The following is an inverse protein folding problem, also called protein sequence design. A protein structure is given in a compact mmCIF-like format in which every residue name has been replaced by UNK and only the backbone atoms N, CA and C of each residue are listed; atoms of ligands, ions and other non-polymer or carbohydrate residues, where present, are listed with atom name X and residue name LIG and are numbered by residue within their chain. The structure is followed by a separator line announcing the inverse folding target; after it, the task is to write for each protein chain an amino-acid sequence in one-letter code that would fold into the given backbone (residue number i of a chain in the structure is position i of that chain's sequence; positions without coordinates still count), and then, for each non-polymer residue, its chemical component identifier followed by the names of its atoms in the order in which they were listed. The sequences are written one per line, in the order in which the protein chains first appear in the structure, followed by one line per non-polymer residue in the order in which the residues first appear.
data_IF_926765033053
#
_entry.id   IF_926765033053
#
_cell.length_a   1.000
_cell.length_b   1.000
_cell.length_c   1.000
_cell.angle_alpha   90.00
_cell.angle_beta   90.00
_cell.angle_gamma   90.00
#
_symmetry.space_group_name_H-M   'P 1'
#
loop_
_entity.id
_entity.type
_entity.pdbx_description
1 polymer ?
#
# COMPACT_ATOMS: atom_id res chain seq x y z
N UNK A 1 -9.40 -23.10 -37.17
CA UNK A 1 -9.49 -23.24 -35.48
C UNK A 1 -7.94 -22.15 -35.82
N UNK A 2 -8.02 -20.79 -35.44
CA UNK A 2 -6.79 -19.73 -34.89
C UNK A 2 -7.11 -19.44 -33.83
N UNK A 3 -5.57 -20.36 -33.31
CA UNK A 3 -5.44 -19.74 -32.07
C UNK A 3 -5.26 -18.23 -32.02
N UNK A 4 -6.04 -17.72 -30.64
CA UNK A 4 -6.19 -16.17 -30.13
C UNK A 4 -4.45 -16.32 -30.05
N UNK A 5 -3.80 -15.10 -30.84
CA UNK A 5 -2.42 -14.73 -30.51
C UNK A 5 -1.84 -14.77 -28.53
N UNK A 6 -1.28 -14.76 -28.39
CA UNK A 6 -0.83 -15.09 -26.76
C UNK A 6 -1.00 -13.59 -26.27
N UNK A 7 -2.26 -13.59 -25.06
CA UNK A 7 -2.47 -12.60 -24.75
C UNK A 7 -0.90 -12.13 -23.89
N UNK A 8 -0.35 -10.82 -24.07
CA UNK A 8 0.68 -10.66 -22.92
C UNK A 8 0.17 -10.86 -21.40
N UNK A 9 0.69 -11.47 -20.79
CA UNK A 9 0.14 -11.61 -19.33
C UNK A 9 0.37 -10.56 -18.76
N UNK A 10 -0.92 -9.59 -18.48
CA UNK A 10 -0.44 -8.54 -17.88
C UNK A 10 0.39 -8.49 -16.53
N UNK A 11 1.34 -8.03 -17.01
CA UNK A 11 2.49 -7.90 -16.11
C UNK A 11 2.34 -7.09 -14.73
N UNK A 12 2.37 -8.24 -13.69
CA UNK A 12 2.17 -6.87 -12.13
C UNK A 12 3.11 -6.11 -12.12
N UNK A 13 2.03 -5.09 -11.97
CA UNK A 13 2.73 -3.73 -11.51
C UNK A 13 3.85 -4.04 -10.50
N UNK A 14 4.94 -3.29 -10.48
CA UNK A 14 5.60 -3.55 -9.20
C UNK A 14 5.38 -2.63 -8.06
N UNK A 15 6.23 -3.47 -7.15
CA UNK A 15 6.08 -2.80 -5.85
C UNK A 15 6.87 -2.04 -5.22
N UNK A 16 6.97 -1.23 -5.40
CA UNK A 16 7.83 0.48 -4.73
C UNK A 16 7.48 0.44 -3.38
N UNK A 17 8.67 0.41 -2.56
CA UNK A 17 8.64 0.57 -0.81
C UNK A 17 9.53 1.81 -0.61
N UNK A 18 8.76 2.87 -0.19
CA UNK A 18 9.02 3.97 0.52
C UNK A 18 10.05 4.11 2.31
N UNK A 19 11.06 4.23 2.44
CA UNK A 19 11.55 4.54 3.59
C UNK A 19 11.31 3.08 4.01
N UNK A 20 11.51 3.01 5.96
CA UNK A 20 11.14 1.89 6.61
C UNK A 20 10.09 0.95 5.85
N UNK A 21 9.09 1.34 5.08
CA UNK A 21 7.98 0.60 5.27
C UNK A 21 7.94 -0.87 5.03
N UNK A 22 9.22 -1.60 4.14
CA UNK A 22 9.06 -2.94 4.03
C UNK A 22 10.01 -3.30 5.07
N UNK A 23 10.70 -3.04 6.09
CA UNK A 23 11.09 -3.64 7.07
C UNK A 23 10.10 -3.85 8.32
N UNK A 24 9.11 -2.83 8.65
CA UNK A 24 8.36 -2.50 9.33
C UNK A 24 7.12 -3.39 9.06
N UNK A 25 6.59 -3.92 8.14
CA UNK A 25 5.82 -4.75 7.39
C UNK A 25 6.60 -6.34 7.81
N UNK A 26 7.61 -6.18 7.82
CA UNK A 26 8.21 -7.70 7.77
C UNK A 26 8.44 -7.98 9.67
N UNK A 27 8.24 -6.72 10.43
CA UNK A 27 8.72 -7.04 11.68
C UNK A 27 6.60 -7.41 12.12
N UNK A 28 6.02 -7.33 11.21
CA UNK A 28 4.52 -7.56 11.74
C UNK A 28 4.01 -8.82 12.16
N UNK A 29 3.38 -9.75 12.95
CA UNK A 29 2.88 -11.13 12.83
C UNK A 29 2.57 -11.58 11.42
N UNK A 30 3.08 -12.87 11.73
CA UNK A 30 2.86 -13.60 10.00
C UNK A 30 1.94 -13.41 9.12
N UNK A 31 0.28 -13.66 9.98
CA UNK A 31 -1.13 -13.57 9.49
C UNK A 31 -0.99 -12.07 8.90
N UNK A 32 -0.63 -10.93 9.65
CA UNK A 32 -0.93 -9.65 9.30
C UNK A 32 0.00 -9.68 7.81
N UNK A 33 1.27 -9.72 7.57
CA UNK A 33 2.09 -10.00 6.38
C UNK A 33 1.90 -10.64 5.54
N UNK A 34 0.90 -12.06 5.72
CA UNK A 34 0.22 -12.45 4.48
C UNK A 34 -1.29 -11.74 4.45
N UNK A 35 -1.98 -10.98 4.70
CA UNK A 35 -3.04 -10.33 4.68
C UNK A 35 -3.06 -8.88 3.66
N UNK A 36 -1.78 -8.32 4.09
CA UNK A 36 -1.28 -6.89 3.92
C UNK A 36 -0.52 -7.19 2.36
N UNK A 37 0.38 -8.62 2.52
CA UNK A 37 0.99 -8.79 1.06
C UNK A 37 -0.42 -9.33 0.18
N UNK A 38 -1.15 -10.14 0.33
CA UNK A 38 -2.44 -10.48 -0.13
C UNK A 38 -3.35 -9.04 -1.33
N UNK A 39 -3.29 -8.30 -0.02
CA UNK A 39 -4.07 -6.88 -0.38
C UNK A 39 -3.36 -6.12 -1.35
N UNK A 40 -1.78 -5.81 -1.69
CA UNK A 40 -0.56 -5.63 -1.83
C UNK A 40 -0.88 -6.18 -3.49
N UNK A 41 -0.89 -7.63 -3.31
CA UNK A 41 -0.63 -8.29 -4.68
C UNK A 41 -1.77 -7.90 -5.46
N UNK A 42 -3.39 -7.81 -4.68
CA UNK A 42 -4.86 -7.42 -5.46
C UNK A 42 -3.98 -6.23 -6.10
N UNK A 43 -3.59 -4.84 -5.67
CA UNK A 43 -3.54 -3.98 -6.12
C UNK A 43 -2.32 -3.76 -7.13
N UNK A 44 -1.44 -4.76 -7.09
CA UNK A 44 -0.78 -5.27 -8.71
C UNK A 44 -1.25 -5.33 -9.82
N UNK A 45 -2.36 -6.13 -9.66
CA UNK A 45 -3.25 -7.01 -10.52
C UNK A 45 -4.25 -5.52 -10.91
N UNK A 46 -4.28 -4.38 -9.94
CA UNK A 46 -5.29 -3.37 -10.65
C UNK A 46 -6.46 -3.75 -9.73
N UNK A 47 -6.28 -4.87 -8.96
CA UNK A 47 -7.92 -4.82 -8.14
C UNK A 47 -8.11 -4.31 -6.89
N UNK A 48 -8.80 -4.01 -5.80
CA UNK A 48 -9.28 -3.77 -5.07
C UNK A 48 -8.85 -4.74 -3.76
N UNK A 49 -8.12 -4.99 -2.50
CA UNK A 49 -8.90 -5.73 -1.39
C UNK A 49 -9.78 -5.14 -0.79
N UNK A 50 -10.45 -6.76 -0.12
CA UNK A 50 -11.87 -5.94 0.92
C UNK A 50 -12.06 -4.63 2.05
N UNK A 51 -10.13 -4.96 2.65
CA UNK A 51 -9.94 -4.57 3.56
C UNK A 51 -8.89 -2.48 3.21
N UNK A 52 -9.02 -2.90 1.94
CA UNK A 52 -8.35 -1.83 1.30
C UNK A 52 -9.21 -0.67 1.20
N UNK A 53 -9.43 0.86 2.26
CA UNK A 53 -9.60 1.56 2.09
C UNK A 53 -9.36 2.79 1.92
N UNK A 54 -9.72 3.91 1.38
CA UNK A 54 -9.28 5.20 0.79
C UNK A 54 -9.12 5.78 1.95
N UNK A 55 -7.79 6.32 2.31
CA UNK A 55 -7.54 7.13 3.43
C UNK A 55 -7.48 8.32 3.41
N UNK A 56 -8.44 8.83 4.32
CA UNK A 56 -9.44 10.20 4.68
C UNK A 56 -8.19 11.35 4.37
N UNK A 57 -8.31 12.47 3.45
CA UNK A 57 -7.03 13.56 3.38
C UNK A 57 -5.84 13.46 2.78
N UNK A 58 -5.83 12.40 1.70
CA UNK A 58 -4.85 12.22 0.72
C UNK A 58 -5.41 12.31 -0.56
N UNK A 59 -6.63 12.66 -1.01
CA UNK A 59 -7.72 12.49 -2.46
C UNK A 59 -7.38 10.96 -3.11
N UNK A 60 -8.03 10.84 -3.64
CA UNK A 60 -8.24 9.98 -4.43
C UNK A 60 -6.83 8.91 -4.44
N UNK A 61 -7.46 7.40 -4.74
CA UNK A 61 -5.97 6.55 -4.79
C UNK A 61 -4.67 6.01 -3.87
N UNK A 62 -5.10 7.36 -2.69
CA UNK A 62 -4.42 6.90 -1.72
C UNK A 62 -5.15 5.39 -0.79
N UNK A 63 -4.87 4.50 -0.33
CA UNK A 63 -5.19 3.52 0.00
C UNK A 63 -4.78 2.81 1.47
N UNK A 64 -5.96 2.52 2.42
CA UNK A 64 -5.00 2.20 3.76
C UNK A 64 -5.82 0.23 3.83
N UNK A 65 -4.77 -0.54 3.67
CA UNK A 65 -4.97 -2.43 4.25
C UNK A 65 -5.30 -2.01 5.85
N UNK A 66 -6.28 -2.08 6.34
CA UNK A 66 -6.00 -2.16 8.23
C UNK A 66 -6.67 -3.96 8.36
N UNK A 67 -5.40 -4.83 9.08
CA UNK A 67 -5.61 -6.13 9.61
C UNK A 67 -5.25 -5.93 10.92
N UNK A 68 -5.79 -6.54 11.64
CA UNK A 68 -6.46 -6.87 13.31
C UNK A 68 -5.89 -7.98 13.52
N UNK A 69 -4.99 -8.08 14.83
CA UNK A 69 -3.90 -9.53 15.36
C UNK A 69 -3.80 -9.66 16.81
N UNK A 70 -4.23 -10.38 17.72
CA UNK A 70 -4.62 -10.23 19.17
C UNK A 70 -4.49 -8.93 19.93
N UNK A 71 -6.03 -8.26 19.05
CA UNK A 71 -5.62 -7.19 19.71
C UNK A 71 -5.51 -5.68 19.35
N UNK A 72 -4.71 -5.83 18.63
CA UNK A 72 -3.71 -5.20 17.80
C UNK A 72 -3.96 -4.82 16.28
N UNK A 73 -3.87 -3.40 16.37
CA UNK A 73 -4.55 -3.28 14.39
C UNK A 73 -3.35 -2.71 14.04
N UNK A 74 -2.64 -3.19 12.73
CA UNK A 74 -2.06 -3.29 12.10
C UNK A 74 -2.38 -2.24 10.77
N UNK A 75 -1.48 -1.21 10.58
CA UNK A 75 -1.67 -0.68 8.87
C UNK A 75 -1.27 -0.81 7.67
N UNK A 76 -1.17 -0.70 6.46
CA UNK A 76 -0.13 -0.10 5.19
C UNK A 76 -0.88 0.61 4.49
N UNK A 77 -0.19 1.73 4.28
CA UNK A 77 -0.76 2.79 3.42
C UNK A 77 0.11 2.66 1.87
N UNK A 78 -1.01 2.84 1.08
CA UNK A 78 0.18 2.35 -0.38
C UNK A 78 -1.09 3.18 -1.24
N UNK A 79 -0.14 3.93 -2.73
CA UNK A 79 -0.53 4.24 -3.69
C UNK A 79 -0.25 3.75 -4.60
N UNK A 80 -1.96 3.70 -5.38
CA UNK A 80 -1.95 3.47 -6.91
C UNK A 80 -2.20 4.18 -7.93
N UNK A 81 -2.14 5.57 -7.34
CA UNK A 81 -2.43 6.74 -8.51
C UNK A 81 -1.07 7.07 -9.53
N UNK A 82 -0.33 6.89 -9.32
CA UNK A 82 1.18 6.76 -10.18
C UNK A 82 1.12 5.37 -11.27
N UNK A 83 1.34 5.82 -12.37
CA UNK A 83 0.77 4.61 -13.36
C UNK A 83 1.88 3.54 -13.29
N UNK A 84 1.71 2.59 -13.35
CA UNK A 84 2.17 1.20 -13.51
C UNK A 84 2.88 0.74 -12.30
N UNK A 85 3.00 1.72 -11.37
CA UNK A 85 3.63 1.13 -9.91
C UNK A 85 2.20 1.03 -9.12
N UNK A 86 2.57 0.55 -7.65
CA UNK A 86 2.26 0.14 -6.35
C UNK A 86 3.36 0.52 -5.26
N UNK A 87 3.06 1.87 -4.94
CA UNK A 87 4.07 2.86 -3.73
C UNK A 87 3.26 2.52 -2.18
N UNK A 88 4.49 1.06 -1.64
CA UNK A 88 3.71 1.20 -0.12
C UNK A 88 4.64 2.75 0.79
N UNK A 89 3.72 3.37 1.16
CA UNK A 89 4.38 4.33 1.41
C UNK A 89 4.87 4.40 2.77
N UNK A 90 3.96 3.36 3.79
CA UNK A 90 4.04 3.53 5.08
C UNK A 90 3.46 2.34 5.55
N UNK A 91 3.83 1.59 6.72
CA UNK A 91 3.65 0.72 7.63
C UNK A 91 3.02 0.83 8.96
N UNK A 92 2.68 1.03 9.82
CA UNK A 92 2.50 1.00 11.53
C UNK A 92 1.77 0.34 12.23
N UNK A 93 1.98 -0.22 13.73
CA UNK A 93 1.03 -0.68 14.49
C UNK A 93 0.29 0.16 15.28
N UNK A 94 -0.62 0.99 15.03
CA UNK A 94 -1.79 1.39 15.81
C UNK A 94 -1.57 1.01 17.27
N UNK A 95 -0.94 1.28 18.33
CA UNK A 95 -1.06 1.23 19.94
C UNK A 95 -1.77 2.10 20.09
N UNK A 96 -2.47 0.93 20.88
CA UNK A 96 -4.13 1.61 21.48
C UNK A 96 -3.78 2.98 22.33
N UNK A 97 -4.29 3.97 22.13
CA UNK A 97 -4.63 5.04 23.01
C UNK A 97 -5.59 6.04 22.36
N UNK A 98 -6.63 5.98 22.84
CA UNK A 98 -7.99 6.44 22.70
C UNK A 98 -7.73 6.91 20.77
N UNK A 99 -9.17 6.21 20.01
CA UNK A 99 -10.03 6.58 18.81
C UNK A 99 -9.47 6.02 17.93
N UNK A 100 -10.69 5.69 17.05
CA UNK A 100 -10.80 5.42 15.00
C UNK A 100 -9.70 5.77 14.37
N UNK A 101 -9.23 6.97 14.75
CA UNK A 101 -8.38 7.62 14.00
C UNK A 101 -6.51 7.35 13.94
N UNK A 102 -6.16 7.60 12.89
CA UNK A 102 -5.03 7.66 12.57
C UNK A 102 -4.21 8.85 13.22
N UNK A 103 -2.60 8.68 13.87
CA UNK A 103 -2.54 9.95 14.78
C UNK A 103 -1.52 10.79 13.73
N UNK A 104 -1.81 12.18 14.08
CA UNK A 104 -1.39 12.77 12.86
C UNK A 104 0.16 12.50 12.78
N UNK A 105 1.00 11.97 13.42
CA UNK A 105 2.43 12.14 12.80
C UNK A 105 2.73 11.03 11.71
N UNK A 106 1.85 9.68 11.45
CA UNK A 106 1.35 8.98 10.99
C UNK A 106 0.52 9.33 9.75
N UNK A 107 -0.18 10.45 9.55
CA UNK A 107 -0.24 10.81 8.49
C UNK A 107 0.37 11.98 7.50
N UNK A 108 1.22 13.15 8.98
CA UNK A 108 2.35 13.20 8.09
C UNK A 108 3.58 12.85 7.84
N UNK A 109 3.91 11.54 8.16
CA UNK A 109 4.86 10.98 7.33
C UNK A 109 4.34 9.97 6.09
N UNK A 110 2.90 10.05 5.79
CA UNK A 110 2.68 8.86 4.66
C UNK A 110 2.59 10.36 3.26
N UNK A 111 2.55 11.68 3.91
CA UNK A 111 2.17 12.90 3.17
C UNK A 111 3.88 13.09 2.38
N UNK A 112 4.67 12.99 3.48
CA UNK A 112 5.72 13.32 3.00
C UNK A 112 6.31 12.10 1.96
N UNK A 113 6.44 11.01 2.61
CA UNK A 113 6.72 9.54 1.57
C UNK A 113 6.31 9.70 0.53
N UNK A 114 4.88 9.54 0.44
CA UNK A 114 4.10 10.49 -1.16
C UNK A 114 4.16 11.33 -1.87
N UNK A 115 4.74 12.33 -1.46
CA UNK A 115 5.43 13.91 -2.19
C UNK A 115 7.07 12.88 -2.75
N UNK A 116 7.91 12.17 -1.77
CA UNK A 116 8.78 11.59 -2.56
C UNK A 116 8.55 10.74 -3.70
N UNK A 117 7.40 10.20 -3.48
CA UNK A 117 7.12 8.65 -4.07
C UNK A 117 6.85 9.04 -6.03
N UNK A 118 6.35 10.12 -5.63
CA UNK A 118 5.86 11.10 -6.86
C UNK A 118 6.68 11.88 -7.43
N UNK A 119 7.78 12.34 -6.82
CA UNK A 119 9.10 12.76 -7.40
C UNK A 119 9.99 11.54 -8.21
N UNK A 120 10.01 10.14 -7.77
CA UNK A 120 10.70 9.19 -7.85
C UNK A 120 9.79 8.66 -9.22
N UNK A 121 8.76 9.16 -9.77
CA UNK A 121 8.08 8.70 -10.13
C UNK A 121 8.17 8.99 -11.69
N UNK A 122 8.40 10.44 -11.35
CA UNK A 122 8.26 12.01 -12.56
C UNK A 122 9.53 11.71 -13.01
N UNK A 123 11.16 11.42 -12.48
CA UNK A 123 11.94 11.05 -12.60
C UNK A 123 12.59 9.71 -13.68
N UNK A 124 11.83 8.97 -13.17
CA UNK A 124 11.44 7.47 -14.38
C UNK A 124 10.98 7.27 -15.22
N UNK A 125 9.92 8.84 -15.66
CA UNK A 125 9.13 8.65 -16.57
C UNK A 125 9.75 9.80 -18.10
N UNK A 126 11.11 10.05 -17.57
CA UNK A 126 11.60 10.62 -18.14
C UNK A 126 12.80 10.40 -18.81
#
# INVERSE_FOLDING_TARGET
MAYPAPVKPASLKPVVWMGDSLVVLRAFPKAVQEEIGYALHKAQLGEKHERAKPLKGFGSGVLEVVSDHRGDTFRAVYTVRLAGKVYVLHAFQKKSTRGIATPKSELGLVQQRLKRAMELHAQQED
#
